data_IF_159333343467
#
_entry.id   IF_159333343467
#
_cell.length_a   1.000
_cell.length_b   1.000
_cell.length_c   1.000
_cell.angle_alpha   90.00
_cell.angle_beta   90.00
_cell.angle_gamma   90.00
#
_symmetry.space_group_name_H-M   'P 1'
#
loop_
_entity.id
_entity.type
_entity.pdbx_description
1 polymer ?
#
# COMPACT_ATOMS: atom_id res chain seq x y z
N UNK A 1 26.56 -28.53 9.53
CA UNK A 1 25.80 -28.18 10.71
C UNK A 1 24.30 -28.98 10.62
N UNK A 2 23.77 -29.50 11.43
CA UNK A 2 23.11 -30.70 11.31
C UNK A 2 21.35 -29.99 11.37
N UNK A 3 20.26 -30.43 11.01
CA UNK A 3 18.94 -29.82 10.61
C UNK A 3 18.59 -29.43 12.54
N UNK A 4 19.22 -30.09 13.45
CA UNK A 4 18.82 -30.01 15.25
C UNK A 4 19.52 -28.76 15.52
N UNK A 5 20.85 -28.34 14.51
CA UNK A 5 21.35 -27.33 15.07
C UNK A 5 21.32 -25.97 14.15
N UNK A 6 20.30 -26.23 13.25
CA UNK A 6 19.27 -25.10 12.24
C UNK A 6 18.39 -24.69 13.15
N UNK A 7 17.56 -25.51 13.93
CA UNK A 7 16.53 -25.58 14.48
C UNK A 7 16.25 -24.61 15.81
N UNK A 8 17.61 -24.61 16.74
CA UNK A 8 17.83 -24.28 17.39
C UNK A 8 18.42 -22.65 17.16
N UNK A 9 19.09 -22.69 16.22
CA UNK A 9 19.27 -21.23 15.84
C UNK A 9 18.06 -20.35 15.04
N UNK A 10 17.43 -20.99 14.57
CA UNK A 10 16.18 -20.04 13.65
C UNK A 10 15.03 -19.97 15.31
N UNK A 11 14.46 -21.13 16.28
CA UNK A 11 14.02 -20.82 17.33
C UNK A 11 15.02 -19.43 18.10
N UNK A 12 16.35 -19.23 18.25
CA UNK A 12 16.91 -18.50 18.87
C UNK A 12 16.53 -17.01 18.27
N UNK A 13 16.93 -17.30 17.02
CA UNK A 13 17.14 -15.87 16.23
C UNK A 13 15.23 -15.36 16.00
N UNK A 14 14.04 -16.04 15.98
CA UNK A 14 13.39 -15.87 15.95
C UNK A 14 12.45 -15.26 17.46
N UNK A 15 13.18 -15.65 18.12
CA UNK A 15 12.54 -15.75 19.86
C UNK A 15 11.42 -16.39 20.41
N UNK A 16 11.38 -17.73 19.46
CA UNK A 16 9.91 -18.42 19.99
C UNK A 16 10.34 -19.00 20.92
N UNK A 17 9.14 -19.36 21.39
CA UNK A 17 9.40 -20.07 23.28
C UNK A 17 8.79 -22.03 22.82
N UNK A 18 8.64 -22.50 21.58
CA UNK A 18 8.44 -23.78 21.40
C UNK A 18 9.71 -24.13 19.62
N UNK A 19 9.78 -25.32 19.43
CA UNK A 19 10.23 -25.85 18.55
C UNK A 19 9.79 -25.92 17.56
N UNK A 20 10.27 -24.85 16.53
CA UNK A 20 9.78 -24.59 15.00
C UNK A 20 10.08 -25.96 14.41
N UNK A 21 9.30 -26.85 13.48
CA UNK A 21 9.84 -27.46 11.89
C UNK A 21 10.65 -26.72 11.00
N UNK A 22 11.39 -27.06 11.08
CA UNK A 22 12.44 -26.51 10.38
C UNK A 22 12.98 -27.48 8.77
N UNK A 23 12.54 -27.50 7.58
CA UNK A 23 13.35 -27.73 6.39
C UNK A 23 14.41 -27.35 5.95
N UNK A 24 14.86 -28.38 5.97
CA UNK A 24 16.67 -28.35 5.18
C UNK A 24 17.27 -28.74 4.36
N UNK A 25 16.93 -28.41 3.16
CA UNK A 25 17.47 -29.50 1.90
C UNK A 25 19.00 -29.22 1.40
N UNK A 26 19.44 -30.05 0.75
CA UNK A 26 20.48 -29.41 -0.07
C UNK A 26 20.31 -29.48 -1.48
N UNK A 27 20.24 -27.95 -2.15
CA UNK A 27 20.28 -27.74 -3.15
C UNK A 27 21.06 -28.79 -4.57
N UNK A 28 20.30 -29.47 -5.65
CA UNK A 28 21.69 -30.22 -6.36
C UNK A 28 21.05 -29.53 -7.82
N UNK A 29 22.56 -29.70 -8.94
CA UNK A 29 21.86 -29.30 -10.23
C UNK A 29 20.82 -30.05 -10.86
N UNK A 30 20.55 -29.96 -11.38
CA UNK A 30 19.61 -30.58 -12.49
C UNK A 30 20.35 -30.95 -13.57
N UNK A 31 20.08 -32.58 -14.18
CA UNK A 31 21.33 -32.42 -15.17
C UNK A 31 21.62 -31.61 -15.92
N UNK A 32 21.22 -31.07 -16.89
CA UNK A 32 21.30 -29.71 -17.62
C UNK A 32 20.80 -28.39 -17.52
N UNK A 33 21.10 -27.76 -16.02
CA UNK A 33 20.66 -26.49 -15.45
C UNK A 33 22.05 -26.20 -14.42
N UNK A 34 22.64 -24.79 -15.04
CA UNK A 34 23.53 -24.86 -13.76
C UNK A 34 23.18 -24.23 -12.50
N UNK A 35 24.04 -24.71 -11.60
CA UNK A 35 23.47 -24.51 -9.92
C UNK A 35 22.74 -23.00 -9.86
N UNK A 36 23.84 -22.33 -10.50
CA UNK A 36 23.11 -20.48 -10.54
C UNK A 36 21.82 -20.38 -10.12
N UNK A 37 21.48 -20.90 -11.36
CA UNK A 37 19.94 -20.91 -11.38
C UNK A 37 18.89 -20.88 -10.41
N UNK A 38 19.17 -21.97 -9.68
CA UNK A 38 18.38 -22.32 -7.79
C UNK A 38 19.27 -21.39 -6.99
N UNK A 39 20.61 -20.79 -7.33
CA UNK A 39 20.70 -19.54 -6.47
C UNK A 39 19.90 -18.16 -6.67
N UNK A 40 20.05 -18.24 -7.96
CA UNK A 40 18.99 -17.11 -8.46
C UNK A 40 17.71 -17.16 -7.75
N UNK A 41 16.98 -18.19 -8.05
CA UNK A 41 15.53 -18.73 -7.57
C UNK A 41 15.21 -18.53 -6.08
N UNK A 42 16.63 -19.00 -5.44
CA UNK A 42 16.27 -18.76 -3.76
C UNK A 42 16.76 -17.76 -3.27
N UNK A 43 17.28 -16.77 -4.15
CA UNK A 43 17.79 -15.07 -3.65
C UNK A 43 16.28 -14.65 -4.02
N UNK A 44 15.50 -14.52 -5.01
CA UNK A 44 14.12 -14.12 -4.78
C UNK A 44 13.72 -13.59 -3.84
N UNK A 45 13.46 -14.46 -3.12
CA UNK A 45 12.89 -14.58 -1.76
C UNK A 45 12.87 -14.03 -0.42
N UNK A 46 14.30 -13.95 0.16
CA UNK A 46 14.46 -13.17 0.88
C UNK A 46 14.67 -11.86 0.81
N UNK A 47 15.03 -11.56 -0.81
CA UNK A 47 15.45 -9.86 -0.88
C UNK A 47 13.80 -9.33 -1.12
N UNK A 48 13.32 -8.71 -0.23
CA UNK A 48 12.31 -7.62 -0.72
C UNK A 48 12.61 -7.19 -1.73
N UNK A 49 11.87 -6.74 -2.60
CA UNK A 49 11.27 -6.15 -4.08
C UNK A 49 12.05 -4.63 -3.78
N UNK A 50 13.35 -4.77 -3.06
CA UNK A 50 14.20 -3.36 -2.17
C UNK A 50 15.49 -3.34 -2.66
N UNK A 51 16.08 -3.35 -3.52
CA UNK A 51 17.60 -2.88 -3.73
C UNK A 51 18.39 -4.21 -4.00
N UNK A 52 18.36 -4.76 -4.86
CA UNK A 52 19.69 -5.22 -5.83
C UNK A 52 20.47 -4.48 -6.41
N UNK A 53 20.58 -3.57 -5.85
CA UNK A 53 21.99 -2.32 -6.38
C UNK A 53 23.51 -3.34 -6.24
N UNK A 54 22.74 -4.34 -7.17
CA UNK A 54 24.27 -5.27 -8.13
C UNK A 54 24.53 -4.25 -8.60
N UNK A 55 26.11 -3.79 -8.90
CA UNK A 55 27.05 -2.42 -10.07
C UNK A 55 26.92 -3.07 -11.32
N UNK A 56 26.87 -4.51 -11.47
CA UNK A 56 26.34 -4.87 -12.86
C UNK A 56 25.31 -5.66 -13.46
N UNK A 57 24.11 -5.32 -12.42
CA UNK A 57 22.72 -5.94 -13.14
C UNK A 57 21.67 -4.84 -12.44
N UNK A 58 21.97 -3.37 -13.50
CA UNK A 58 20.66 -2.67 -13.56
C UNK A 58 19.89 -3.38 -14.64
N UNK A 59 18.98 -3.81 -13.88
CA UNK A 59 17.67 -4.55 -14.84
C UNK A 59 16.92 -3.53 -15.46
N UNK A 60 16.94 -2.57 -15.15
CA UNK A 60 16.32 -1.03 -15.59
C UNK A 60 17.45 0.16 -15.42
N UNK A 61 18.06 0.85 -16.55
CA UNK A 61 18.95 2.20 -16.54
C UNK A 61 17.84 3.25 -15.81
N UNK A 62 17.93 3.88 -14.68
CA UNK A 62 17.56 4.99 -14.39
C UNK A 62 16.60 5.54 -15.51
N UNK A 63 16.58 5.95 -16.52
CA UNK A 63 16.11 6.28 -17.68
C UNK A 63 14.72 5.56 -17.81
N UNK A 64 14.66 4.25 -17.57
CA UNK A 64 13.81 3.05 -17.15
C UNK A 64 12.72 3.19 -16.37
N UNK A 65 12.92 3.24 -15.22
CA UNK A 65 12.74 3.42 -13.87
C UNK A 65 11.65 4.81 -14.13
N UNK A 66 12.78 5.88 -14.30
CA UNK A 66 11.35 7.27 -14.55
C UNK A 66 10.36 7.30 -15.65
N UNK A 67 10.95 6.68 -16.88
CA UNK A 67 9.75 5.83 -17.79
C UNK A 67 8.95 5.16 -16.81
N UNK A 68 9.01 4.11 -16.62
CA UNK A 68 8.28 3.41 -16.01
C UNK A 68 6.86 3.63 -14.87
N UNK A 69 7.66 5.14 -14.68
CA UNK A 69 7.34 5.78 -12.87
C UNK A 69 6.14 6.66 -13.69
N UNK A 70 6.58 7.41 -15.04
CA UNK A 70 5.68 8.23 -15.74
C UNK A 70 4.22 7.78 -16.45
N UNK A 71 4.46 6.55 -16.93
CA UNK A 71 4.03 5.83 -18.03
C UNK A 71 2.42 5.23 -16.63
N UNK A 72 3.18 4.97 -15.20
CA UNK A 72 2.29 4.32 -14.45
C UNK A 72 1.38 5.60 -13.66
N UNK A 73 1.75 6.79 -13.57
CA UNK A 73 1.15 7.84 -13.24
C UNK A 73 0.27 8.37 -14.45
N UNK A 74 0.81 8.53 -15.14
CA UNK A 74 -0.37 9.21 -16.09
C UNK A 74 -1.39 7.63 -16.03
N UNK A 75 -1.04 6.58 -16.74
CA UNK A 75 -1.88 5.41 -16.29
C UNK A 75 -3.29 5.11 -15.06
N UNK A 76 -2.52 6.05 -14.26
CA UNK A 76 -3.56 6.05 -13.02
C UNK A 76 -4.09 7.29 -12.40
N UNK A 77 -3.72 8.34 -13.20
CA UNK A 77 -4.12 9.45 -13.06
C UNK A 77 -5.88 9.64 -13.26
N UNK A 78 -6.40 9.98 -12.52
CA UNK A 78 -7.52 10.22 -11.99
C UNK A 78 -8.60 9.13 -12.18
N UNK A 79 -8.09 7.45 -11.89
CA UNK A 79 -8.35 5.99 -12.48
C UNK A 79 -8.79 5.71 -10.94
N UNK A 80 -9.87 5.38 -10.30
CA UNK A 80 -10.41 5.10 -8.83
C UNK A 80 -10.34 3.49 -9.29
N UNK A 81 -9.34 2.64 -8.60
CA UNK A 81 -9.15 1.26 -9.17
C UNK A 81 -10.45 0.57 -7.88
N UNK A 82 -11.06 0.65 -7.39
CA UNK A 82 -11.80 0.02 -6.48
C UNK A 82 -12.76 -1.54 -6.96
N UNK A 83 -12.31 -2.10 -6.65
CA UNK A 83 -12.97 -3.60 -6.41
C UNK A 83 -14.12 -4.11 -5.74
N UNK A 84 -15.00 -4.30 -5.36
CA UNK A 84 -15.95 -4.69 -4.58
C UNK A 84 -15.94 -6.48 -4.56
N UNK A 85 -15.56 -6.98 -3.65
CA UNK A 85 -15.57 -8.81 -3.90
C UNK A 85 -16.00 -9.53 -2.47
N UNK A 86 -16.78 -10.45 -2.79
CA UNK A 86 -17.49 -11.29 -2.06
C UNK A 86 -18.73 -10.67 -1.31
N UNK A 87 -18.72 -10.38 0.05
CA UNK A 87 -19.48 -9.83 0.90
C UNK A 87 -19.29 -8.31 0.49
N UNK A 88 -18.32 -7.73 0.42
CA UNK A 88 -18.37 -6.40 -0.15
C UNK A 88 -19.16 -6.12 -1.16
N UNK A 89 -19.22 -6.87 -2.23
CA UNK A 89 -20.52 -6.72 -3.24
C UNK A 89 -21.85 -7.02 -3.01
N UNK A 90 -22.28 -7.74 -2.01
CA UNK A 90 -23.77 -7.54 -1.68
C UNK A 90 -23.88 -6.54 -1.10
N UNK A 91 -23.06 -5.77 0.10
CA UNK A 91 -23.37 -4.74 0.74
C UNK A 91 -23.48 -3.49 -0.13
N UNK A 92 -22.77 -3.31 -1.41
CA UNK A 92 -22.15 -2.74 -2.55
C UNK A 92 -23.69 -1.93 -2.97
N UNK A 93 -24.30 -3.72 -3.52
CA UNK A 93 -25.55 -4.09 -4.40
C UNK A 93 -26.76 -2.91 -3.47
N UNK A 94 -26.61 -3.56 -2.23
CA UNK A 94 -27.62 -3.24 -0.92
C UNK A 94 -28.00 -1.95 -0.89
N UNK A 95 -26.69 -0.86 -0.44
CA UNK A 95 -26.55 0.54 -0.58
C UNK A 95 -26.97 1.09 -0.96
N UNK A 96 -26.96 0.84 -2.61
CA UNK A 96 -27.52 1.60 -3.73
C UNK A 96 -26.50 2.90 -3.91
N UNK A 97 -24.95 2.99 -3.83
CA UNK A 97 -24.17 4.02 -3.45
C UNK A 97 -24.08 4.45 -5.24
N UNK A 98 -24.01 5.58 -5.43
CA UNK A 98 -23.06 6.61 -6.81
C UNK A 98 -22.28 5.84 -7.66
N UNK A 99 -21.92 5.92 -8.52
CA UNK A 99 -20.87 5.28 -9.34
C UNK A 99 -19.47 5.78 -9.02
N UNK A 100 -18.75 4.47 -8.81
CA UNK A 100 -17.72 3.92 -8.40
C UNK A 100 -16.50 5.37 -8.91
N UNK A 101 -16.52 5.66 -10.03
CA UNK A 101 -15.57 6.48 -10.54
C UNK A 101 -15.90 7.92 -10.89
N UNK A 102 -16.90 8.08 -10.81
CA UNK A 102 -17.46 9.57 -11.39
C UNK A 102 -18.61 9.64 -9.77
N UNK A 103 -18.66 9.25 -8.84
CA UNK A 103 -19.51 9.55 -7.72
C UNK A 103 -19.27 10.57 -7.58
N UNK A 104 -20.12 11.54 -7.08
CA UNK A 104 -19.64 13.12 -6.40
C UNK A 104 -19.83 12.51 -4.10
N UNK A 105 -18.61 12.25 -4.16
CA UNK A 105 -17.92 12.42 -2.47
C UNK A 105 -17.90 13.38 -1.90
N UNK A 106 -18.50 14.18 -2.39
CA UNK A 106 -18.14 16.03 -1.85
C UNK A 106 -19.45 15.95 -0.75
N UNK A 107 -21.20 15.63 -1.17
CA UNK A 107 -22.10 15.93 -1.16
C UNK A 107 -23.02 14.49 -0.68
N UNK A 108 -22.59 14.29 0.13
CA UNK A 108 -23.08 12.87 0.87
C UNK A 108 -24.06 12.99 1.94
N UNK A 109 -25.29 13.96 1.39
CA UNK A 109 -26.52 14.25 1.76
C UNK A 109 -26.62 14.54 3.11
N UNK A 110 -25.89 15.97 3.42
CA UNK A 110 -26.04 16.22 4.89
C UNK A 110 -26.34 18.18 4.35
N UNK A 111 -27.05 18.63 3.54
CA UNK A 111 -27.12 19.45 2.78
C UNK A 111 -28.67 20.55 3.04
N UNK A 112 -29.59 18.72 3.04
CA UNK A 112 -30.97 19.33 3.44
C UNK A 112 -31.75 18.83 4.84
N UNK A 113 -30.79 19.45 6.13
CA UNK A 113 -31.19 19.62 7.59
C UNK A 113 -31.35 21.54 7.19
N UNK A 114 -32.61 21.70 6.99
CA UNK A 114 -33.10 22.77 7.17
C UNK A 114 -32.36 23.52 8.24
N UNK A 115 -31.87 24.55 7.95
CA UNK A 115 -31.45 24.70 9.62
C UNK A 115 -32.13 25.66 10.18
N UNK A 116 -32.69 25.10 11.61
CA UNK A 116 -32.75 26.19 12.52
C UNK A 116 -32.57 27.72 12.47
N UNK A 117 -33.11 28.71 11.83
CA UNK A 117 -32.91 30.11 11.36
C UNK A 117 -31.97 30.79 12.96
N UNK A 118 -30.44 30.33 13.36
CA UNK A 118 -29.78 30.97 13.76
C UNK A 118 -29.74 32.05 13.25
N UNK A 119 -29.43 33.21 14.09
CA UNK A 119 -29.45 34.11 13.61
C UNK A 119 -27.85 34.55 14.06
N UNK A 120 -26.84 34.39 12.79
CA UNK A 120 -25.38 34.49 12.99
C UNK A 120 -25.28 35.83 12.56
N UNK A 121 -24.70 36.50 13.95
CA UNK A 121 -24.32 37.44 14.42
C UNK A 121 -22.68 37.82 14.15
N UNK A 122 -22.34 38.20 13.22
CA UNK A 122 -20.56 39.12 12.49
C UNK A 122 -20.47 40.02 13.37
N UNK A 123 -19.41 40.23 14.53
CA UNK A 123 -18.75 41.55 14.48
C UNK A 123 -17.43 41.44 14.33
N UNK A 124 -17.03 42.60 13.48
CA UNK A 124 -15.47 43.09 13.27
C UNK A 124 -15.32 44.10 13.86
N UNK A 125 -13.86 43.76 14.67
CA UNK A 125 -12.80 44.48 15.43
C UNK A 125 -11.87 45.41 14.79
N UNK A 126 -12.84 46.67 14.92
CA UNK A 126 -12.42 47.93 14.56
C UNK A 126 -11.22 48.68 15.69
N UNK A 127 -9.74 48.75 14.98
CA UNK A 127 -8.61 48.86 15.24
C UNK A 127 -8.28 50.43 16.10
N UNK A 128 -9.00 51.54 14.76
CA UNK A 128 -9.32 53.25 15.58
C UNK A 128 -10.19 52.91 16.69
N UNK A 129 -11.30 52.45 16.96
CA UNK A 129 -12.45 52.40 17.45
C UNK A 129 -11.88 51.72 18.74
N UNK A 130 -10.72 50.63 18.52
CA UNK A 130 -10.96 49.63 20.04
C UNK A 130 -12.22 49.11 20.41
N UNK A 131 -12.84 48.54 19.23
CA UNK A 131 -14.16 48.01 19.81
C UNK A 131 -14.77 47.58 19.00
N UNK A 132 -15.74 46.33 19.37
CA UNK A 132 -16.26 45.61 17.93
C UNK A 132 -17.74 46.64 17.40
N UNK A 133 -18.00 46.36 15.79
CA UNK A 133 -19.33 46.48 15.49
C UNK A 133 -19.66 45.51 15.02
N UNK A 134 -21.14 45.17 14.66
CA UNK A 134 -22.24 44.76 13.90
C UNK A 134 -22.36 45.03 12.21
N UNK A 135 -22.36 44.48 11.32
CA UNK A 135 -22.59 44.65 10.23
C UNK A 135 -23.75 44.28 9.69
#
# INVERSE_FOLDING_TARGET
>A
ISQVEWTNLWSKAMKLDYTPVVDVRTVKAHKRKNLKSAIIETAKYPVKPFDVDTKDVTLFSEFKKDKITDDLSQGLHRKRQIGFGKLFKEIKAELELDDVEEGNLVQTGTEDNAGSTGREIVAFWNWERKNYFLK
#
